data_IF_877649611962
#
_entry.id   IF_877649611962
#
_cell.length_a   1.000
_cell.length_b   1.000
_cell.length_c   1.000
_cell.angle_alpha   90.00
_cell.angle_beta   90.00
_cell.angle_gamma   90.00
#
_symmetry.space_group_name_H-M   'P 1'
#
loop_
_entity.id
_entity.type
_entity.pdbx_description
1 polymer ?
#
# COMPACT_ATOMS: atom_id res chain seq x y z
N UNK A 1 12.94 -4.45 4.39
CA UNK A 1 12.39 -4.40 3.22
C UNK A 1 11.99 -3.67 2.05
N UNK A 2 11.25 -4.21 0.67
CA UNK A 2 11.14 -3.33 -0.17
C UNK A 2 10.10 -2.33 -0.42
N UNK A 3 10.03 -1.13 -0.82
CA UNK A 3 9.20 -0.12 -0.49
C UNK A 3 7.81 -0.58 -0.85
N UNK A 4 7.67 -2.05 -1.83
CA UNK A 4 6.46 -3.08 -2.38
C UNK A 4 5.97 -3.66 -1.48
N UNK A 5 7.04 -4.32 -0.40
CA UNK A 5 6.45 -5.32 1.01
C UNK A 5 5.89 -4.14 1.80
N UNK A 6 6.23 -2.78 1.88
CA UNK A 6 6.18 -2.15 2.83
C UNK A 6 4.76 -1.55 2.67
N UNK A 7 4.49 -0.92 1.50
CA UNK A 7 2.99 -0.73 0.89
C UNK A 7 1.98 -1.30 1.07
N UNK A 8 2.64 -3.06 0.81
CA UNK A 8 1.45 -3.66 0.83
C UNK A 8 1.31 -4.09 2.29
N UNK A 9 2.09 -4.19 3.05
CA UNK A 9 1.68 -4.45 4.92
C UNK A 9 0.83 -3.30 5.18
N UNK A 10 1.25 -1.89 4.44
CA UNK A 10 0.70 -0.78 5.05
C UNK A 10 -1.50 -0.95 4.31
N UNK A 11 -1.49 -1.68 3.45
CA UNK A 11 -2.35 -1.90 2.76
C UNK A 11 -3.34 -2.81 3.63
N UNK A 12 -2.92 -4.14 4.03
CA UNK A 12 -3.42 -4.89 4.99
C UNK A 12 -4.10 -4.87 6.51
N UNK A 13 -3.80 -3.27 7.00
CA UNK A 13 -3.93 -2.89 7.75
C UNK A 13 -5.26 -1.70 8.45
N UNK A 14 -5.71 -1.47 6.53
CA UNK A 14 -6.50 0.26 6.39
C UNK A 14 -7.97 -0.86 5.97
N UNK A 15 -8.45 -1.95 6.03
CA UNK A 15 -9.54 -1.95 5.75
C UNK A 15 -10.39 -1.48 4.35
N UNK A 16 -11.59 -1.83 4.78
CA UNK A 16 -12.60 -1.01 3.66
C UNK A 16 -12.59 0.57 3.35
N UNK A 17 -11.93 1.00 4.05
CA UNK A 17 -12.31 2.78 4.02
C UNK A 17 -10.59 2.77 2.83
N UNK A 18 -9.59 2.16 2.98
CA UNK A 18 -8.67 1.86 2.45
C UNK A 18 -7.60 3.41 3.01
N UNK A 19 -6.83 3.71 2.14
CA UNK A 19 -5.60 4.25 2.77
C UNK A 19 -5.14 5.93 1.25
N UNK A 20 -4.75 7.18 2.08
CA UNK A 20 -4.24 8.09 0.72
C UNK A 20 -3.69 7.44 0.12
N UNK A 21 -2.89 7.78 -1.17
CA UNK A 21 -1.12 7.78 -1.48
C UNK A 21 -0.51 8.57 -0.83
N UNK A 22 -0.75 9.81 -0.12
CA UNK A 22 -0.02 10.67 1.08
C UNK A 22 0.24 10.06 2.30
N UNK A 23 -0.93 9.26 2.44
CA UNK A 23 -0.87 8.23 4.26
C UNK A 23 0.12 7.14 3.64
N UNK A 24 0.14 6.62 2.89
CA UNK A 24 0.64 5.57 2.42
C UNK A 24 2.35 6.08 2.35
N UNK A 25 3.01 6.63 1.23
CA UNK A 25 4.18 7.75 1.59
C UNK A 25 4.49 7.84 2.64
N UNK A 26 3.95 8.89 3.87
CA UNK A 26 4.26 9.38 4.99
C UNK A 26 4.71 7.42 5.80
N UNK A 27 3.62 6.78 6.21
CA UNK A 27 4.01 5.56 6.48
C UNK A 27 5.56 4.93 6.06
N UNK A 28 5.68 4.75 4.61
CA UNK A 28 7.05 4.23 4.14
C UNK A 28 8.18 5.12 4.70
N UNK A 29 7.83 6.24 4.64
CA UNK A 29 8.83 7.24 4.78
C UNK A 29 9.45 6.87 6.23
N UNK A 30 8.40 7.14 7.12
CA UNK A 30 8.65 6.71 8.09
C UNK A 30 9.47 5.45 9.12
N UNK A 31 8.96 4.54 7.87
CA UNK A 31 9.53 3.04 8.04
C UNK A 31 11.54 3.31 7.25
N UNK A 32 11.53 3.90 6.74
CA UNK A 32 12.50 4.51 5.93
C UNK A 32 13.29 5.19 6.68
N UNK A 33 12.93 6.40 7.17
CA UNK A 33 13.79 7.43 8.30
C UNK A 33 14.42 6.77 9.11
N UNK A 34 15.82 6.97 9.41
CA UNK A 34 16.99 6.59 10.68
C UNK A 34 17.74 7.70 10.67
N UNK A 35 18.60 7.69 12.02
CA UNK A 35 19.58 8.65 12.73
C UNK A 35 20.31 8.64 11.42
N UNK A 36 20.78 8.14 10.44
CA UNK A 36 21.87 7.94 9.79
C UNK A 36 21.00 8.49 8.16
N UNK A 37 20.09 8.72 7.95
CA UNK A 37 19.43 8.56 6.62
C UNK A 37 18.14 9.36 6.54
N UNK A 38 17.74 10.50 5.80
CA UNK A 38 16.23 10.76 5.96
C UNK A 38 15.89 10.77 4.34
N UNK A 39 15.21 9.96 3.95
CA UNK A 39 14.39 9.75 2.34
C UNK A 39 13.81 10.90 1.86
N UNK A 40 14.09 11.18 0.36
CA UNK A 40 13.23 12.12 -0.17
C UNK A 40 11.16 11.54 0.09
N UNK A 41 10.97 12.57 0.54
CA UNK A 41 9.13 12.66 0.51
C UNK A 41 8.92 12.38 -0.59
N UNK A 42 9.51 13.10 -1.74
CA UNK A 42 8.71 13.39 -2.86
C UNK A 42 9.21 11.91 -3.83
N UNK A 43 10.32 11.76 -3.55
CA UNK A 43 10.28 10.35 -4.54
C UNK A 43 9.39 9.03 -4.07
N UNK A 44 9.69 9.15 -2.36
CA UNK A 44 8.59 8.10 -2.07
C UNK A 44 7.12 8.36 -2.42
N UNK A 45 7.02 9.45 -2.62
CA UNK A 45 5.26 9.56 -3.03
C UNK A 45 5.15 8.96 -4.56
N UNK A 46 6.07 9.36 -5.44
CA UNK A 46 6.17 9.15 -6.89
C UNK A 46 6.74 7.86 -6.93
N UNK A 47 7.30 6.84 -6.36
CA UNK A 47 7.11 5.54 -5.97
C UNK A 47 6.05 5.34 -6.08
N UNK A 48 5.33 5.20 -4.28
CA UNK A 48 3.97 4.57 -3.91
C UNK A 48 2.94 4.99 -5.17
N UNK A 49 2.29 5.81 -6.05
CA UNK A 49 1.97 6.67 -7.04
C UNK A 49 2.25 5.37 -7.70
N UNK A 50 3.19 5.19 -8.75
CA UNK A 50 3.38 4.83 -9.66
C UNK A 50 2.78 3.24 -9.37
N UNK A 51 3.52 2.60 -8.04
CA UNK A 51 3.53 1.63 -7.57
C UNK A 51 1.70 1.05 -7.87
N UNK A 52 1.05 1.82 -6.98
CA UNK A 52 -0.18 1.74 -6.66
C UNK A 52 -1.38 1.94 -7.78
N UNK A 53 -1.02 2.79 -9.19
CA UNK A 53 -1.59 2.58 -10.27
C UNK A 53 -1.32 1.71 -10.98
N UNK A 54 0.10 1.14 -10.82
CA UNK A 54 0.35 0.08 -11.53
C UNK A 54 -0.52 -1.66 -11.25
N UNK A 55 -0.46 -2.09 -9.80
CA UNK A 55 -1.17 -2.82 -9.45
C UNK A 55 -2.78 -2.57 -9.62
N UNK A 56 -3.32 -1.36 -9.78
CA UNK A 56 -5.06 -1.17 -9.90
C UNK A 56 -5.17 -1.13 -11.15
N UNK A 57 -4.88 -1.57 -12.03
CA UNK A 57 -5.16 -1.55 -13.51
C UNK A 57 -6.86 -2.22 -14.16
N UNK A 58 -6.81 -3.61 -13.54
CA UNK A 58 -8.44 -4.65 -13.75
C UNK A 58 -8.55 -4.59 -12.93
N UNK A 59 -9.96 -5.12 -12.94
CA UNK A 59 -10.82 -5.35 -11.69
C UNK A 59 -10.35 -6.59 -10.90
N UNK A 60 -9.64 -7.57 -10.82
CA UNK A 60 -9.17 -8.47 -10.77
C UNK A 60 -7.28 -8.18 -10.04
N UNK A 61 -6.78 -6.86 -10.25
CA UNK A 61 -5.94 -6.85 -9.65
C UNK A 61 -5.96 -6.72 -8.07
N UNK A 62 -4.70 -6.89 -7.75
CA UNK A 62 -4.09 -7.00 -6.06
C UNK A 62 -5.13 -6.14 -5.39
N UNK A 63 -4.75 -4.58 -5.57
CA UNK A 63 -5.17 -3.45 -5.11
C UNK A 63 -6.11 -2.83 -5.94
N UNK A 64 -7.27 -1.93 -5.19
CA UNK A 64 -8.41 -1.38 -5.65
C UNK A 64 -8.41 0.18 -5.63
N UNK A 65 -9.13 0.94 -6.22
CA UNK A 65 -9.53 2.07 -5.58
C UNK A 65 -10.39 2.05 -5.07
N UNK A 66 -10.58 2.96 -3.83
CA UNK A 66 -11.96 3.10 -2.89
C UNK A 66 -13.20 3.53 -3.91
N UNK A 67 -13.27 3.98 -4.84
CA UNK A 67 -14.23 4.99 -5.43
C UNK A 67 -13.81 6.50 -5.10
N UNK A 68 -12.80 6.41 -4.33
CA UNK A 68 -12.68 7.65 -3.55
C UNK A 68 -11.36 8.30 -4.53
N UNK A 69 -10.90 9.35 -4.69
CA UNK A 69 -9.77 9.82 -5.87
C UNK A 69 -8.60 9.90 -4.67
N UNK A 70 -7.60 8.93 -5.25
CA UNK A 70 -6.17 8.95 -4.72
C UNK A 70 -6.37 8.13 -2.98
N UNK A 71 -7.17 7.22 -3.34
CA UNK A 71 -7.68 6.38 -2.10
C UNK A 71 -7.66 4.55 -2.28
N UNK A 72 -6.97 3.78 -2.07
CA UNK A 72 -6.31 2.40 -2.25
C UNK A 72 -7.05 1.31 -0.90
N UNK A 73 -7.10 0.18 -1.72
CA UNK A 73 -7.04 -0.41 -0.39
C UNK A 73 -6.89 -2.02 -1.21
N UNK A 74 -6.50 -3.45 -0.54
CA UNK A 74 -6.27 -4.59 -0.57
C UNK A 74 -7.62 -5.11 -1.59
N UNK A 75 -7.60 -5.43 -2.83
CA UNK A 75 -9.52 -6.39 -3.35
C UNK A 75 -9.72 -7.34 -2.81
N UNK A 76 -9.91 -7.80 -1.76
CA UNK A 76 -10.13 -9.07 -0.53
C UNK A 76 -11.43 -9.31 -1.52
N UNK A 77 -12.45 -8.55 -2.36
CA UNK A 77 -13.37 -8.64 -2.48
C UNK A 77 -13.27 -10.01 -4.21
N UNK A 78 -12.55 -9.36 -4.97
CA UNK A 78 -12.54 -9.38 -6.26
C UNK A 78 -11.14 -10.14 -6.46
N UNK A 79 -10.01 -10.39 -5.28
CA UNK A 79 -9.10 -10.95 -6.01
C UNK A 79 -8.78 -12.29 -4.94
N UNK A 80 -8.58 -13.29 -4.87
CA UNK A 80 -7.94 -14.59 -3.94
C UNK A 80 -6.71 -14.19 -3.19
N UNK A 81 -5.25 -13.50 -3.66
CA UNK A 81 -4.45 -13.08 -3.72
C UNK A 81 -4.31 -12.46 -2.67
N UNK A 82 -4.94 -11.17 -2.66
CA UNK A 82 -5.47 -10.30 -2.09
C UNK A 82 -6.18 -10.79 -0.55
N UNK A 83 -6.85 -11.93 -0.49
CA UNK A 83 -7.30 -12.62 0.89
C UNK A 83 -6.19 -12.67 1.25
N UNK A 84 -5.42 -14.36 0.61
CA UNK A 84 -4.08 -14.65 0.73
C UNK A 84 -3.11 -14.20 1.88
N UNK A 85 -2.80 -12.86 1.18
CA UNK A 85 -1.56 -11.75 1.63
C UNK A 85 -2.29 -11.19 3.10
N UNK A 86 -3.51 -10.58 3.35
CA UNK A 86 -4.31 -10.34 4.46
C UNK A 86 -4.43 -11.25 5.31
N UNK A 87 -4.47 -13.01 5.17
CA UNK A 87 -4.43 -13.96 6.42
C UNK A 87 -3.08 -14.03 6.93
N UNK A 88 -1.61 -14.27 5.36
CA UNK A 88 -0.20 -14.11 6.09
C UNK A 88 0.13 -12.94 6.79
N UNK A 89 -0.41 -11.62 6.98
CA UNK A 89 -0.20 -10.21 7.77
C UNK A 89 -0.80 -10.40 8.71
N UNK A 90 -2.15 -10.63 9.06
CA UNK A 90 -2.71 -11.01 10.23
C UNK A 90 -2.18 -12.38 11.14
N UNK A 91 -1.65 -13.36 10.66
CA UNK A 91 -0.64 -14.06 11.49
C UNK A 91 0.32 -13.32 11.85
N UNK A 92 0.59 -12.59 11.75
CA UNK A 92 2.51 -12.34 11.93
C UNK A 92 1.95 -10.65 12.72
N UNK A 93 1.35 -10.34 13.49
CA UNK A 93 0.97 -8.89 14.46
C UNK A 93 0.83 -10.09 16.16
#
# INVERSE_FOLDING_TARGET
MTYDQQILSILTSVGDKGISVMQVSKHVYNMNLSFFYTPDLNEIRAYVQQYLLKNSKSPQSLIESTGRRGYYRLNTQNNPDARQLMLEFGSSL
#
